data_IF_661385448934
#
_entry.id   IF_661385448934
#
_cell.length_a   1.000
_cell.length_b   1.000
_cell.length_c   1.000
_cell.angle_alpha   90.00
_cell.angle_beta   90.00
_cell.angle_gamma   90.00
#
_symmetry.space_group_name_H-M   'P 1'
#
loop_
_entity.id
_entity.type
_entity.pdbx_description
1 polymer ?
#
# COMPACT_ATOMS: atom_id res chain seq x y z
N UNK A 1 0.34 -15.06 9.45
CA UNK A 1 1.62 -14.64 8.32
C UNK A 1 2.28 -16.84 8.41
N UNK A 2 2.70 -17.34 9.50
CA UNK A 2 3.08 -18.68 9.88
C UNK A 2 1.98 -19.39 9.55
N UNK A 3 0.89 -18.98 10.00
CA UNK A 3 -0.21 -20.20 9.59
C UNK A 3 -0.53 -19.97 8.66
N UNK A 4 -0.76 -19.17 7.82
CA UNK A 4 -1.13 -19.32 6.59
C UNK A 4 -0.32 -19.24 4.92
N UNK A 5 1.03 -19.01 5.48
CA UNK A 5 2.03 -18.97 4.31
C UNK A 5 3.41 -20.15 4.44
N UNK A 6 3.32 -20.56 6.07
CA UNK A 6 4.41 -21.62 6.61
C UNK A 6 6.14 -20.85 6.58
N UNK A 7 5.80 -19.48 5.87
CA UNK A 7 6.83 -18.73 6.09
C UNK A 7 6.49 -17.27 7.11
N UNK A 8 7.33 -16.86 7.92
CA UNK A 8 7.16 -14.92 7.83
C UNK A 8 8.07 -14.12 7.20
N UNK A 9 8.12 -14.69 6.28
CA UNK A 9 9.48 -13.78 4.51
C UNK A 9 7.94 -13.04 3.94
N UNK A 10 6.82 -13.64 3.94
CA UNK A 10 5.76 -12.83 3.26
C UNK A 10 4.80 -12.04 4.16
N UNK A 11 5.27 -11.30 4.46
CA UNK A 11 4.35 -10.09 5.17
C UNK A 11 5.12 -8.57 4.45
N UNK A 12 3.96 -8.03 4.43
CA UNK A 12 4.44 -6.49 3.75
C UNK A 12 3.75 -5.75 4.72
N UNK A 13 4.62 -4.64 5.50
CA UNK A 13 4.06 -4.18 6.32
C UNK A 13 3.69 -2.90 6.08
N UNK A 14 2.93 -1.98 5.64
CA UNK A 14 2.18 -0.11 5.15
C UNK A 14 1.80 0.59 6.70
N UNK A 15 3.02 1.27 7.16
CA UNK A 15 2.74 2.26 8.37
C UNK A 15 1.26 3.56 7.17
N UNK A 16 0.33 3.69 8.10
CA UNK A 16 -0.61 4.27 7.37
C UNK A 16 -1.08 5.81 7.95
N UNK A 17 0.12 6.35 8.89
CA UNK A 17 0.26 7.47 9.13
C UNK A 17 1.16 8.10 8.43
N UNK A 18 1.53 7.26 7.47
CA UNK A 18 2.44 8.33 6.26
C UNK A 18 0.97 8.91 5.24
N UNK A 19 0.35 8.18 5.23
CA UNK A 19 -1.03 8.80 4.24
C UNK A 19 -1.91 9.39 4.68
N UNK A 20 -1.80 10.03 5.43
CA UNK A 20 -2.70 11.71 5.84
C UNK A 20 -3.32 12.18 5.00
N UNK A 21 -2.23 12.31 3.56
CA UNK A 21 -2.86 13.76 3.18
C UNK A 21 -2.87 12.99 1.29
N UNK A 22 -4.40 13.72 0.32
CA UNK A 22 -4.93 13.05 -0.33
C UNK A 22 -4.18 12.80 -1.31
N UNK A 23 -2.44 13.62 -1.83
CA UNK A 23 -1.62 13.01 -2.80
C UNK A 23 -1.06 11.98 -2.20
N UNK A 24 -0.47 11.99 -1.17
CA UNK A 24 0.30 10.98 -0.55
C UNK A 24 -0.24 9.30 -1.11
N UNK A 25 -1.73 9.14 -0.97
CA UNK A 25 -2.65 8.14 -1.76
C UNK A 25 -1.80 7.54 -3.05
N UNK A 26 -1.48 8.68 -3.99
CA UNK A 26 -1.10 8.54 -5.33
C UNK A 26 0.26 7.39 -5.15
N UNK A 27 1.40 8.03 -4.11
CA UNK A 27 2.14 7.21 -4.18
C UNK A 27 2.52 5.66 -3.74
N UNK A 28 1.19 5.35 -2.87
CA UNK A 28 1.04 3.78 -2.40
C UNK A 28 0.84 3.46 -3.35
N UNK A 29 -0.47 3.60 -4.41
CA UNK A 29 -0.88 3.04 -5.17
C UNK A 29 -0.45 3.02 -6.68
N UNK A 30 0.22 4.60 -6.89
CA UNK A 30 0.06 5.03 -8.42
C UNK A 30 -0.83 6.07 -8.55
N UNK A 31 -0.12 7.08 -9.42
CA UNK A 31 -0.97 7.87 -9.38
C UNK A 31 -2.32 7.89 -10.95
N UNK A 32 -2.95 8.15 -11.22
CA UNK A 32 -4.14 8.41 -11.89
C UNK A 32 -3.68 8.85 -13.29
N UNK A 33 -3.94 8.29 -14.94
CA UNK A 33 -3.49 9.68 -15.42
C UNK A 33 -3.98 11.40 -15.44
N UNK A 34 -2.58 11.97 -15.38
CA UNK A 34 -3.27 13.61 -15.84
C UNK A 34 -2.34 13.66 -14.20
N UNK A 35 -2.34 13.32 -13.44
CA UNK A 35 -1.59 13.30 -12.17
C UNK A 35 0.22 13.13 -11.75
N UNK A 36 0.60 14.22 -11.22
CA UNK A 36 1.98 13.74 -10.64
C UNK A 36 2.88 12.74 -10.41
N UNK A 37 3.06 11.79 -10.82
CA UNK A 37 3.93 10.62 -10.34
C UNK A 37 2.97 9.24 -11.33
N UNK A 38 2.38 9.84 -12.45
CA UNK A 38 1.75 8.59 -13.07
C UNK A 38 2.53 7.95 -13.32
N UNK A 39 3.75 8.07 -14.13
CA UNK A 39 4.71 7.06 -14.57
C UNK A 39 5.65 6.17 -13.01
N UNK A 40 5.22 6.44 -11.79
CA UNK A 40 5.93 6.14 -11.10
C UNK A 40 4.98 4.76 -10.29
N UNK A 41 5.50 3.61 -10.61
CA UNK A 41 4.80 2.62 -9.84
C UNK A 41 4.80 2.41 -8.09
N UNK A 42 3.33 2.87 -7.68
CA UNK A 42 2.63 2.91 -6.55
C UNK A 42 3.70 1.83 -5.49
N UNK A 43 4.44 2.07 -4.12
CA UNK A 43 4.87 1.61 -3.48
C UNK A 43 4.07 -0.07 -3.84
N UNK A 44 3.24 -0.04 -2.86
CA UNK A 44 2.21 -1.28 -2.47
C UNK A 44 1.94 -2.13 -3.96
N UNK A 45 1.50 -1.14 -5.32
CA UNK A 45 1.49 -2.23 -6.40
C UNK A 45 2.85 -2.95 -6.82
N UNK A 46 4.18 -2.12 -6.58
CA UNK A 46 5.17 -2.71 -6.93
C UNK A 46 5.76 -3.84 -6.19
N UNK A 47 5.34 -3.66 -5.06
CA UNK A 47 5.94 -4.67 -3.79
C UNK A 47 5.24 -6.35 -4.22
N UNK A 48 3.09 -5.90 -4.63
CA UNK A 48 2.74 -6.74 -4.89
C UNK A 48 3.23 -7.57 -6.12
N UNK A 49 3.35 -6.87 -7.05
CA UNK A 49 4.29 -7.09 -8.54
C UNK A 49 5.41 -7.88 -8.24
N UNK A 50 6.61 -7.55 -7.24
CA UNK A 50 7.44 -8.53 -7.41
C UNK A 50 7.21 -9.43 -6.10
N UNK A 51 6.52 -9.48 -5.20
CA UNK A 51 6.23 -10.60 -4.18
C UNK A 51 4.38 -10.73 -4.50
N UNK A 52 3.55 -11.69 -5.15
CA UNK A 52 2.05 -11.86 -5.42
C UNK A 52 1.39 -12.73 -3.84
N UNK A 53 2.33 -13.28 -3.82
CA UNK A 53 1.88 -14.40 -2.53
C UNK A 53 2.77 -13.65 -1.19
N UNK A 54 1.99 -12.74 -0.55
CA UNK A 54 1.93 -12.19 0.78
C UNK A 54 0.98 -11.59 1.55
N UNK A 55 0.99 -11.45 2.70
CA UNK A 55 -0.06 -10.73 3.41
C UNK A 55 0.19 -9.26 3.83
N UNK A 56 -0.61 -8.56 3.16
CA UNK A 56 -0.35 -6.66 3.39
C UNK A 56 -0.97 -6.84 4.93
N UNK A 57 -0.22 -6.04 6.01
CA UNK A 57 -0.49 -5.47 7.00
C UNK A 57 -0.56 -3.75 6.68
N UNK A 58 -2.01 -3.20 6.74
CA UNK A 58 -1.79 -2.05 7.05
C UNK A 58 -2.18 -1.33 8.80
N UNK A 59 -0.79 -0.83 9.11
CA UNK A 59 -0.44 -0.70 10.77
C UNK A 59 -1.37 0.95 10.95
N UNK A 60 -1.76 1.54 11.68
CA UNK A 60 -1.81 2.52 12.28
C UNK A 60 -2.70 3.51 11.55
N UNK A 61 -3.62 2.66 11.37
CA UNK A 61 -5.11 2.99 10.15
C UNK A 61 -6.55 3.92 10.98
N UNK A 62 -5.65 4.59 12.16
CA UNK A 62 -6.83 5.50 12.99
C UNK A 62 -6.37 6.73 12.37
N UNK A 63 -5.19 7.16 11.59
CA UNK A 63 -5.01 8.40 11.40
C UNK A 63 -4.38 8.64 9.88
N UNK A 64 -4.87 7.99 9.12
CA UNK A 64 -5.12 8.07 7.77
C UNK A 64 -6.19 8.77 7.07
N UNK A 65 -5.89 8.90 5.39
CA UNK A 65 -6.89 10.04 4.96
C UNK A 65 -8.03 9.01 4.50
N UNK A 66 -9.57 9.53 5.11
CA UNK A 66 -11.08 8.78 4.83
C UNK A 66 -10.69 8.01 3.26
N UNK A 67 -10.09 8.79 2.61
CA UNK A 67 -10.36 8.59 0.83
C UNK A 67 -9.86 6.75 0.81
N UNK A 68 -8.55 6.53 1.66
CA UNK A 68 -7.82 5.32 1.22
C UNK A 68 -8.63 4.17 0.90
N UNK A 69 -9.53 4.10 1.95
CA UNK A 69 -10.80 2.88 1.99
C UNK A 69 -11.72 2.80 0.73
N UNK A 70 -11.39 3.95 0.23
CA UNK A 70 -12.69 3.83 -1.18
C UNK A 70 -11.24 3.45 -2.37
N UNK A 71 -10.21 3.13 -1.80
CA UNK A 71 -8.95 2.96 -2.94
C UNK A 71 -9.14 0.91 -3.15
N UNK A 72 -8.96 0.76 -1.66
CA UNK A 72 -8.53 -1.09 -1.32
C UNK A 72 -9.84 -1.91 -1.56
#
# INVERSE_FOLDING_TARGET
ALELFDSTESMIRIDMSEYTESHSIARLIGALPDYVGFEQDGQLTETVRRQPYAVILFDEVENEHPQIWSTL
#
